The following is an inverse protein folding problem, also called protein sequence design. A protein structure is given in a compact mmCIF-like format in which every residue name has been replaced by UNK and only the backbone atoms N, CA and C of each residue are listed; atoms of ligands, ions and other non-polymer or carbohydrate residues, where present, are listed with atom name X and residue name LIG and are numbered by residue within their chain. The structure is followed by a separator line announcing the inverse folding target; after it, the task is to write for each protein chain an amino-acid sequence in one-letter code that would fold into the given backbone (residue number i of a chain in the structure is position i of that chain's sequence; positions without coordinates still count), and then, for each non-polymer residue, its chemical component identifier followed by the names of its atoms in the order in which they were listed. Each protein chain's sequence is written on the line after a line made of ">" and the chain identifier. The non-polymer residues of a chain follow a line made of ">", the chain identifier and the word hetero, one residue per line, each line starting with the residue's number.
data_IF_346491371572
#
_entry.id   IF_346491371572
#
_cell.length_a   1.000
_cell.length_b   1.000
_cell.length_c   1.000
_cell.angle_alpha   90.00
_cell.angle_beta   90.00
_cell.angle_gamma   90.00
#
_symmetry.space_group_name_H-M   'P 1'
#
loop_
_entity.id
_entity.type
_entity.pdbx_description
1 polymer ?
#
# COMPACT_ATOMS: atom_id res chain seq x y z
N UNK A 1 -3.61 -9.63 6.63
CA UNK A 1 -2.01 -10.24 7.84
C UNK A 1 -1.83 -12.25 7.54
N UNK A 2 -3.07 -12.43 8.49
CA UNK A 2 -2.39 -14.27 8.22
C UNK A 2 -2.32 -14.84 7.16
N UNK A 3 -2.26 -14.62 5.41
CA UNK A 3 -1.83 -15.45 4.75
C UNK A 3 -0.39 -14.79 4.15
N UNK A 4 -0.09 -13.05 4.20
CA UNK A 4 0.87 -12.58 4.05
C UNK A 4 1.97 -13.28 5.37
N UNK A 5 1.63 -14.02 6.36
CA UNK A 5 2.51 -14.33 7.70
C UNK A 5 2.60 -15.83 6.87
N UNK A 6 1.55 -16.63 6.11
CA UNK A 6 1.64 -18.08 5.87
C UNK A 6 2.64 -18.06 4.57
N UNK A 7 2.62 -17.40 3.08
CA UNK A 7 3.58 -16.92 2.23
C UNK A 7 5.24 -17.05 2.77
N UNK A 8 5.11 -15.50 3.68
CA UNK A 8 6.50 -15.31 4.66
C UNK A 8 6.88 -16.75 5.31
N UNK A 9 6.16 -17.23 6.06
CA UNK A 9 6.65 -18.71 6.55
C UNK A 9 7.20 -19.54 5.29
N UNK A 10 6.40 -20.17 4.08
CA UNK A 10 6.59 -21.29 3.28
C UNK A 10 7.89 -20.34 2.45
N UNK A 11 8.12 -19.17 2.25
CA UNK A 11 9.53 -18.88 1.31
C UNK A 11 10.50 -18.79 2.26
N UNK A 12 10.53 -18.91 3.91
CA UNK A 12 11.62 -18.92 4.19
C UNK A 12 11.92 -20.28 4.65
N UNK A 13 10.94 -20.83 4.77
CA UNK A 13 11.38 -22.39 4.99
C UNK A 13 12.05 -22.82 3.68
N UNK A 14 11.45 -22.54 2.62
CA UNK A 14 12.27 -22.91 1.00
C UNK A 14 13.54 -22.38 1.34
N UNK A 15 13.58 -20.86 1.30
CA UNK A 15 15.59 -20.47 1.53
C UNK A 15 16.08 -21.54 2.36
N UNK A 16 15.76 -21.74 4.00
CA UNK A 16 16.41 -22.07 5.08
C UNK A 16 16.71 -23.33 4.59
N UNK A 17 16.29 -24.19 3.85
CA UNK A 17 16.47 -25.64 2.74
C UNK A 17 17.19 -25.53 2.42
N UNK A 18 17.86 -24.57 1.32
CA UNK A 18 18.89 -24.31 0.79
C UNK A 18 19.94 -24.09 1.59
N UNK A 19 19.78 -22.73 2.66
CA UNK A 19 20.76 -22.39 3.14
C UNK A 19 21.67 -23.29 4.32
N UNK A 20 20.36 -24.64 4.51
CA UNK A 20 20.95 -25.43 5.67
C UNK A 20 22.31 -26.45 4.76
N UNK A 21 21.95 -26.40 3.28
CA UNK A 21 22.27 -27.87 2.36
C UNK A 21 23.35 -26.76 1.45
N UNK A 22 23.77 -25.64 2.31
CA UNK A 22 25.08 -25.25 1.47
C UNK A 22 26.18 -25.10 2.20
N UNK A 23 27.36 -26.29 1.78
CA UNK A 23 28.61 -26.18 1.98
C UNK A 23 29.40 -25.10 1.97
N UNK A 24 29.25 -24.42 0.11
CA UNK A 24 29.45 -23.33 -0.22
C UNK A 24 28.39 -22.51 -0.48
N UNK A 25 28.81 -21.31 -0.92
CA UNK A 25 28.02 -19.73 -1.18
C UNK A 25 27.78 -20.15 -3.07
N UNK A 26 29.02 -20.61 -3.32
CA UNK A 26 28.98 -20.28 -4.92
C UNK A 26 28.22 -21.43 -5.79
N UNK A 27 27.84 -22.60 -4.65
CA UNK A 27 27.53 -23.85 -5.86
C UNK A 27 26.00 -24.24 -5.47
N UNK A 28 25.62 -23.09 -5.05
CA UNK A 28 23.89 -23.20 -5.31
C UNK A 28 23.06 -23.17 -6.48
N UNK A 29 22.80 -24.70 -6.80
CA UNK A 29 22.31 -25.16 -7.49
C UNK A 29 20.46 -25.03 -7.41
N UNK A 30 19.64 -24.98 -8.43
CA UNK A 30 18.50 -24.77 -7.81
C UNK A 30 18.00 -25.42 -8.49
N UNK A 31 16.96 -26.18 -8.11
CA UNK A 31 15.98 -27.56 -9.07
C UNK A 31 14.88 -26.40 -9.90
N UNK A 32 14.75 -26.33 -10.63
CA UNK A 32 13.81 -26.18 -11.50
C UNK A 32 12.21 -26.10 -11.20
N UNK A 33 11.93 -26.65 -10.33
CA UNK A 33 10.42 -26.69 -9.57
C UNK A 33 10.73 -25.78 -8.73
N UNK A 34 11.99 -25.79 -7.52
CA UNK A 34 12.04 -24.48 -6.73
C UNK A 34 12.13 -23.26 -7.44
N UNK A 35 12.52 -22.94 -8.50
CA UNK A 35 12.27 -21.78 -9.50
C UNK A 35 11.00 -21.23 -9.38
N UNK A 36 10.15 -22.15 -9.99
CA UNK A 36 8.53 -22.04 -9.79
C UNK A 36 8.15 -21.26 -8.65
N UNK A 37 8.09 -22.45 -7.81
CA UNK A 37 7.91 -21.81 -5.88
C UNK A 37 8.34 -20.60 -5.80
N UNK A 38 9.52 -20.30 -5.80
CA UNK A 38 9.83 -19.46 -5.03
C UNK A 38 9.12 -17.91 -5.97
N UNK A 39 9.63 -18.10 -7.57
CA UNK A 39 8.74 -17.31 -8.32
C UNK A 39 7.16 -17.55 -7.51
N UNK A 40 6.25 -18.40 -7.66
CA UNK A 40 5.19 -17.93 -7.08
C UNK A 40 4.97 -17.36 -6.03
N UNK A 41 5.10 -17.91 -4.54
CA UNK A 41 5.47 -16.86 -3.81
C UNK A 41 6.25 -16.00 -3.50
N UNK A 42 7.16 -15.40 -4.41
CA UNK A 42 7.51 -14.26 -4.00
C UNK A 42 6.26 -13.35 -4.87
N UNK A 43 5.92 -13.07 -5.89
CA UNK A 43 4.77 -12.80 -6.91
C UNK A 43 3.30 -12.43 -5.81
N UNK A 44 3.09 -13.60 -5.10
CA UNK A 44 2.28 -13.63 -4.22
C UNK A 44 2.62 -12.73 -2.71
N UNK A 45 3.74 -12.73 -2.21
CA UNK A 45 4.47 -11.69 -1.09
C UNK A 45 4.08 -10.84 -2.07
N UNK A 46 4.62 -10.38 -3.03
CA UNK A 46 5.15 -9.13 -3.58
C UNK A 46 3.24 -8.55 -3.74
N UNK A 47 2.18 -9.02 -4.04
CA UNK A 47 0.62 -8.24 -4.04
C UNK A 47 0.54 -8.19 -2.78
N UNK A 48 0.75 -9.05 -1.47
CA UNK A 48 0.45 -9.39 0.12
C UNK A 48 1.07 -7.91 0.55
N UNK A 49 2.31 -7.34 0.44
CA UNK A 49 2.97 -6.42 0.84
C UNK A 49 2.83 -5.16 0.27
N UNK A 50 2.30 -4.94 -1.28
CA UNK A 50 2.38 -3.74 -1.69
C UNK A 50 0.91 -2.78 -1.06
N UNK A 51 -0.12 -3.48 -0.43
CA UNK A 51 -0.90 -2.66 0.10
C UNK A 51 -0.53 -2.30 1.82
N UNK A 52 0.70 -2.67 2.53
CA UNK A 52 1.46 -1.83 3.28
C UNK A 52 2.41 -1.70 3.58
N UNK A 53 3.43 -2.21 2.57
CA UNK A 53 4.81 -1.11 2.36
C UNK A 53 5.11 -1.48 0.63
N UNK A 54 4.50 -0.22 -0.16
CA UNK A 54 4.83 -0.06 -1.44
C UNK A 54 6.88 -0.55 -1.85
N UNK A 55 7.20 0.19 -1.12
CA UNK A 55 8.63 -0.05 -0.87
C UNK A 55 9.31 -1.54 -0.74
N UNK A 56 8.83 -1.93 -0.09
CA UNK A 56 8.96 -3.18 0.42
C UNK A 56 8.64 -4.16 -0.76
N UNK A 57 7.77 -4.24 -0.92
CA UNK A 57 7.20 -4.70 -2.45
C UNK A 57 7.91 -4.38 -3.77
N UNK A 58 8.75 -3.05 -4.14
CA UNK A 58 9.21 -2.87 -4.77
C UNK A 58 10.69 -3.67 -5.32
N UNK A 59 11.38 -3.49 -4.01
CA UNK A 59 12.33 -4.56 -3.17
C UNK A 59 12.71 -5.87 -3.91
N UNK A 60 11.25 -6.41 -3.31
CA UNK A 60 10.66 -8.09 -3.59
C UNK A 60 10.90 -8.07 -4.95
N UNK A 61 10.17 -6.84 -6.03
CA UNK A 61 10.37 -7.30 -7.19
C UNK A 61 11.11 -7.40 -7.95
N UNK A 62 12.63 -6.41 -7.69
CA UNK A 62 14.23 -6.40 -7.85
C UNK A 62 14.65 -7.60 -7.47
N UNK A 63 14.53 -8.19 -6.45
CA UNK A 63 15.02 -9.61 -5.96
C UNK A 63 14.51 -11.04 -7.04
N UNK A 64 13.48 -10.59 -6.72
CA UNK A 64 12.94 -11.92 -7.75
C UNK A 64 12.97 -11.66 -9.20
N UNK A 65 13.09 -10.45 -9.99
CA UNK A 65 13.87 -10.45 -10.92
C UNK A 65 15.20 -10.88 -11.45
N UNK A 66 16.41 -11.01 -10.68
CA UNK A 66 17.55 -10.58 -10.00
C UNK A 66 17.63 -12.14 -9.22
N UNK A 67 17.05 -12.95 -8.61
CA UNK A 67 17.43 -13.84 -7.69
C UNK A 67 17.71 -15.09 -8.52
N UNK A 68 17.57 -15.65 -9.69
CA UNK A 68 19.07 -16.40 -10.45
C UNK A 68 19.55 -15.82 -11.56
N UNK A 69 20.61 -16.99 -11.52
CA UNK A 69 21.64 -16.60 -12.43
C UNK A 69 21.31 -18.02 -13.15
N UNK A 70 21.37 -17.90 -14.67
CA UNK A 70 20.92 -18.75 -15.85
C UNK A 70 22.41 -18.67 -16.18
N UNK A 71 22.78 -20.19 -16.26
CA UNK A 71 24.04 -20.53 -17.02
C UNK A 71 23.94 -22.02 -17.73
N UNK A 72 25.32 -22.78 -17.82
CA UNK A 72 24.73 -23.93 -17.41
C UNK A 72 24.03 -25.20 -17.14
N UNK A 73 24.12 -24.24 -15.52
CA UNK A 73 23.22 -24.80 -14.51
C UNK A 73 22.46 -23.08 -14.19
N UNK A 74 21.21 -23.95 -13.29
CA UNK A 74 20.57 -22.61 -12.70
C UNK A 74 21.30 -22.64 -11.43
N UNK A 75 21.73 -21.48 -11.01
CA UNK A 75 22.14 -21.04 -9.46
C UNK A 75 21.31 -19.95 -9.42
N UNK A 76 21.54 -19.80 -7.20
CA UNK A 76 20.99 -18.51 -6.66
C UNK A 76 22.17 -17.62 -7.19
N UNK A 77 21.22 -15.94 -7.31
CA UNK A 77 22.11 -15.04 -7.18
C UNK A 77 22.61 -15.11 -5.49
N UNK A 78 23.85 -14.85 -5.26
CA UNK A 78 24.22 -14.70 -3.25
C UNK A 78 23.60 -13.32 -2.75
N UNK A 79 23.64 -12.46 -3.76
CA UNK A 79 23.47 -11.02 -3.52
C UNK A 79 21.90 -11.07 -2.96
N UNK A 80 20.96 -11.53 -4.28
CA UNK A 80 19.82 -11.31 -3.91
C UNK A 80 18.91 -12.34 -3.37
N UNK A 81 19.74 -13.71 -3.17
CA UNK A 81 19.37 -14.62 -1.81
C UNK A 81 19.72 -14.25 -0.22
N UNK A 82 20.58 -13.40 -0.38
CA UNK A 82 20.88 -12.54 1.07
C UNK A 82 19.77 -11.31 0.93
N UNK A 83 19.65 -10.77 0.38
CA UNK A 83 18.70 -9.70 0.55
C UNK A 83 17.30 -10.73 0.85
N UNK A 84 16.78 -11.08 -0.09
CA UNK A 84 15.85 -12.17 0.38
C UNK A 84 15.53 -12.55 1.98
N UNK A 85 16.60 -12.98 2.25
CA UNK A 85 16.70 -13.46 3.97
C UNK A 85 16.33 -12.20 4.79
N UNK A 86 16.77 -11.31 4.30
CA UNK A 86 16.66 -10.09 5.44
C UNK A 86 15.29 -9.05 4.98
N UNK A 87 14.76 -9.40 4.03
CA UNK A 87 13.12 -8.50 3.83
C UNK A 87 12.34 -9.64 4.14
N UNK A 88 12.51 -11.02 4.43
CA UNK A 88 11.98 -11.96 5.02
C UNK A 88 11.64 -12.06 6.54
N UNK A 89 12.82 -11.88 7.10
CA UNK A 89 13.27 -11.38 8.81
C UNK A 89 12.61 -10.33 9.33
N UNK A 90 12.49 -9.02 7.87
CA UNK A 90 11.84 -7.74 8.32
C UNK A 90 10.15 -7.83 8.29
N UNK A 91 9.65 -8.62 7.60
CA UNK A 91 7.96 -9.43 7.71
C UNK A 91 7.88 -9.93 8.38
N UNK A 92 8.63 -10.82 9.13
CA UNK A 92 8.41 -11.31 10.24
C UNK A 92 8.15 -10.86 11.83
N UNK A 93 9.37 -9.44 11.80
CA UNK A 93 9.19 -8.69 12.90
C UNK A 93 7.79 -8.07 13.63
N UNK A 94 8.18 -7.52 14.82
CA UNK A 94 6.85 -7.35 15.20
C UNK A 94 6.49 -5.62 14.59
N UNK A 95 7.99 -5.00 14.49
CA UNK A 95 8.20 -3.84 14.02
C UNK A 95 7.16 -3.40 12.46
N UNK A 96 6.99 -4.25 11.67
CA UNK A 96 6.52 -4.82 10.73
C UNK A 96 5.14 -4.78 10.85
N UNK A 97 4.80 -5.70 11.92
CA UNK A 97 3.16 -6.16 12.19
C UNK A 97 2.66 -4.65 12.80
N UNK A 98 3.26 -4.42 13.42
CA UNK A 98 3.15 -2.97 14.41
C UNK A 98 2.58 -1.74 13.63
N UNK A 99 3.36 -1.76 12.59
CA UNK A 99 3.48 -0.61 11.38
C UNK A 99 2.59 -0.90 10.66
N UNK A 100 2.11 -2.01 10.38
CA UNK A 100 1.07 -2.27 9.49
C UNK A 100 -0.55 -2.10 9.75
N UNK A 101 -0.39 -2.35 11.35
CA UNK A 101 -1.84 -2.63 11.90
C UNK A 101 -1.94 -0.79 11.96
N UNK A 102 -0.99 -0.30 12.61
CA UNK A 102 -1.17 1.44 12.45
C UNK A 102 -1.77 1.97 11.09
N UNK A 103 -1.59 1.57 10.10
CA UNK A 103 -2.32 1.96 9.07
C UNK A 103 -3.57 1.79 8.61
N UNK A 104 -4.45 0.92 9.37
CA UNK A 104 -5.52 0.36 9.65
C UNK A 104 -6.81 0.54 10.60
N UNK A 105 -6.16 1.13 11.57
CA UNK A 105 -7.06 1.26 12.80
C UNK A 105 -7.33 2.56 12.94
N UNK A 106 -7.96 3.13 12.21
CA UNK A 106 -9.24 3.99 12.54
C UNK A 106 -10.40 3.75 13.21
N UNK A 107 -10.99 4.56 13.63
CA UNK A 107 -12.39 4.09 14.66
C UNK A 107 -13.37 3.77 13.73
N UNK A 108 -13.33 3.55 12.05
CA UNK A 108 -14.17 3.56 11.11
C UNK A 108 -13.81 2.48 10.17
N UNK A 109 -14.89 1.40 10.77
CA UNK A 109 -14.49 -0.11 9.98
C UNK A 109 -14.58 0.09 8.57
N UNK A 110 -15.62 0.58 7.72
CA UNK A 110 -16.22 0.81 6.81
C UNK A 110 -15.14 1.36 5.93
N UNK A 111 -14.75 2.55 6.33
CA UNK A 111 -13.04 3.36 5.72
C UNK A 111 -11.74 2.39 5.71
N UNK A 112 -12.04 1.22 6.89
CA UNK A 112 -10.71 0.51 7.08
C UNK A 112 -10.62 -0.22 5.41
N UNK A 113 -11.84 -1.10 5.74
CA UNK A 113 -12.48 -2.02 4.84
C UNK A 113 -12.41 -1.37 3.12
N UNK A 114 -12.52 0.24 3.32
CA UNK A 114 -12.80 0.60 1.56
C UNK A 114 -11.34 0.75 1.07
N UNK A 115 -10.42 1.06 2.20
CA UNK A 115 -8.61 1.11 1.96
C UNK A 115 -7.94 -0.16 2.04
N UNK A 116 -8.20 -1.02 2.19
CA UNK A 116 -7.79 -2.48 1.86
C UNK A 116 -8.54 -2.96 0.75
N UNK A 117 -9.51 -2.61 0.51
CA UNK A 117 -9.90 -2.68 -0.80
C UNK A 117 -9.28 -2.01 -1.88
N UNK A 118 -9.42 -1.21 -2.16
CA UNK A 118 -8.41 0.47 -2.76
C UNK A 118 -6.75 -0.51 -3.16
N UNK A 119 -6.46 -0.95 -1.86
CA UNK A 119 -4.85 -1.46 -1.89
C UNK A 119 -5.18 -2.53 -2.61
N UNK A 120 -5.89 -3.81 -1.99
CA UNK A 120 -5.81 -5.02 -3.41
C UNK A 120 -6.28 -4.75 -4.51
N UNK A 121 -7.04 -3.52 -5.28
CA UNK A 121 -7.61 -3.29 -6.19
C UNK A 121 -6.60 -2.89 -7.15
N UNK A 122 -5.77 -1.93 -6.62
CA UNK A 122 -4.52 -1.20 -7.13
C UNK A 122 -3.30 -2.07 -7.20
N UNK A 123 -3.48 -3.30 -6.48
CA UNK A 123 -2.12 -4.28 -6.84
C UNK A 123 -2.39 -5.07 -8.16
N UNK A 124 -3.55 -4.80 -8.47
CA UNK A 124 -3.95 -6.21 -9.62
C UNK A 124 -4.25 -5.21 -11.03
N UNK A 125 -3.99 -3.74 -10.90
CA UNK A 125 -4.53 -3.08 -12.01
C UNK A 125 -3.45 -3.16 -12.71
N UNK A 126 -3.94 -3.01 -14.13
CA UNK A 126 -3.16 -3.41 -15.39
C UNK A 126 -3.35 -2.48 -16.59
N UNK A 127 -4.50 -2.13 -16.21
CA UNK A 127 -5.01 -0.97 -17.45
C UNK A 127 -6.23 -0.19 -16.97
N UNK A 128 -6.07 0.84 -17.89
CA UNK A 128 -6.78 2.24 -17.93
C UNK A 128 -8.15 2.03 -16.77
N UNK A 129 -8.96 1.41 -17.31
CA UNK A 129 -10.22 0.71 -17.04
C UNK A 129 -10.35 0.38 -15.25
N UNK A 130 -9.23 -0.14 -14.47
CA UNK A 130 -9.08 -0.59 -13.49
C UNK A 130 -8.49 0.72 -12.86
N UNK A 131 -7.54 1.48 -13.89
CA UNK A 131 -7.12 2.82 -13.09
C UNK A 131 -7.68 3.72 -12.27
N UNK A 132 -9.23 3.65 -13.33
CA UNK A 132 -9.99 5.11 -13.78
C UNK A 132 -11.18 4.24 -11.95
N UNK A 133 -11.21 3.16 -12.29
CA UNK A 133 -11.99 2.48 -10.63
C UNK A 133 -11.25 2.43 -9.74
N UNK A 134 -9.79 2.48 -9.67
CA UNK A 134 -9.12 3.31 -8.32
C UNK A 134 -9.69 4.74 -8.12
N UNK A 135 -9.44 5.23 -8.90
CA UNK A 135 -9.37 6.90 -8.64
C UNK A 135 -11.24 7.24 -8.24
N UNK A 136 -11.87 5.95 -8.95
CA UNK A 136 -13.63 6.41 -8.03
C UNK A 136 -13.69 5.68 -6.91
N UNK A 137 -13.24 4.66 -6.00
CA UNK A 137 -12.77 3.86 -4.82
C UNK A 137 -12.28 4.93 -4.68
N UNK A 138 -10.98 5.56 -4.52
CA UNK A 138 -10.15 7.00 -3.57
C UNK A 138 -11.34 7.62 -3.13
N UNK A 139 -11.71 8.46 -4.26
CA UNK A 139 -12.99 9.67 -4.16
C UNK A 139 -14.25 9.42 -3.17
N UNK A 140 -14.81 7.79 -3.13
CA UNK A 140 -15.80 7.24 -2.67
C UNK A 140 -14.94 7.14 -0.92
N UNK A 141 -14.09 6.90 -0.88
CA UNK A 141 -12.96 7.20 0.76
C UNK A 141 -13.13 8.00 1.41
N UNK A 142 -12.51 9.17 0.71
CA UNK A 142 -12.62 10.49 0.74
C UNK A 142 -14.06 11.34 1.15
N UNK A 143 -14.88 10.77 0.30
CA UNK A 143 -16.28 11.55 0.94
C UNK A 143 -16.47 10.37 2.07
N UNK A 144 -16.24 9.07 2.28
CA UNK A 144 -17.14 9.01 3.27
C UNK A 144 -16.29 9.13 4.87
N UNK A 145 -14.74 9.95 4.78
CA UNK A 145 -14.34 10.22 5.42
C UNK A 145 -14.46 11.44 6.15
N UNK A 146 -14.85 12.33 5.05
CA UNK A 146 -15.27 13.56 5.40
C UNK A 146 -16.38 13.55 5.88
N UNK A 147 -17.65 12.75 5.29
CA UNK A 147 -18.82 12.19 6.12
C UNK A 147 -18.51 12.10 7.54
N UNK A 148 -17.68 11.02 8.38
CA UNK A 148 -17.16 11.05 9.36
C UNK A 148 -17.08 11.93 10.52
N UNK A 149 -16.61 13.11 9.76
CA UNK A 149 -15.61 13.86 10.53
C UNK A 149 -16.34 15.27 10.26
N UNK A 150 -16.84 15.73 9.53
CA UNK A 150 -17.41 17.09 9.27
C UNK A 150 -18.64 17.47 9.98
N UNK A 151 -18.72 18.04 10.71
CA UNK A 151 -19.53 19.12 11.83
C UNK A 151 -20.00 20.27 10.58
N UNK A 152 -21.69 20.31 10.17
CA UNK A 152 -21.81 21.42 9.11
C UNK A 152 -22.12 22.76 10.53
N UNK A 153 -21.90 22.50 11.85
CA UNK A 153 -22.33 23.77 12.91
C UNK A 153 -20.88 24.41 13.56
N UNK A 154 -20.49 23.33 13.28
CA UNK A 154 -18.66 23.73 13.69
C UNK A 154 -17.77 24.32 12.59
N UNK A 155 -17.82 23.05 11.66
CA UNK A 155 -16.89 23.59 10.65
C UNK A 155 -17.11 24.02 9.34
N UNK A 156 -17.61 25.56 9.68
CA UNK A 156 -17.98 26.53 8.13
C UNK A 156 -16.99 26.28 6.91
N UNK A 157 -17.47 27.02 6.07
CA UNK A 157 -16.92 26.98 4.72
C UNK A 157 -16.76 28.90 4.90
N UNK A 158 -15.80 29.66 4.22
CA UNK A 158 -15.21 30.61 4.26
C UNK A 158 -15.97 31.60 3.93
N UNK A 159 -17.06 31.17 2.83
CA UNK A 159 -18.38 32.07 2.29
C UNK A 159 -19.82 31.87 3.42
N UNK A 160 -19.64 31.09 3.71
CA UNK A 160 -20.91 30.71 4.75
C UNK A 160 -21.83 29.74 4.31
N UNK A 161 -21.56 29.32 2.83
CA UNK A 161 -22.30 28.87 2.00
C UNK A 161 -22.52 27.20 2.67
N UNK A 162 -23.31 26.28 2.69
CA UNK A 162 -23.57 24.86 3.15
C UNK A 162 -22.90 24.16 2.13
N UNK A 163 -21.77 23.54 2.41
CA UNK A 163 -21.07 22.17 1.79
C UNK A 163 -21.70 21.05 1.71
N UNK A 164 -21.52 20.80 0.35
CA UNK A 164 -22.74 19.81 -0.20
C UNK A 164 -22.21 18.23 0.27
N UNK A 165 -22.93 17.09 0.43
CA UNK A 165 -23.09 15.92 0.96
C UNK A 165 -21.95 14.90 0.46
N UNK A 166 -21.79 15.22 -1.39
CA UNK A 166 -20.57 14.61 -1.82
C UNK A 166 -19.36 15.59 -2.04
N UNK A 167 -19.27 16.82 -1.33
CA UNK A 167 -18.15 17.46 -1.46
C UNK A 167 -17.14 17.17 -0.93
N UNK A 168 -16.30 16.28 -0.80
CA UNK A 168 -15.16 15.90 -0.23
C UNK A 168 -14.37 16.46 0.62
N UNK A 169 -13.93 17.05 -0.50
CA UNK A 169 -12.96 18.57 -0.47
C UNK A 169 -12.96 19.31 0.59
N UNK A 170 -14.58 20.53 -0.06
CA UNK A 170 -14.82 21.26 0.67
C UNK A 170 -15.02 20.53 2.55
N UNK A 171 -15.72 19.88 3.01
CA UNK A 171 -15.96 19.11 4.03
C UNK A 171 -14.58 18.73 4.75
N UNK A 172 -13.68 18.48 4.44
CA UNK A 172 -11.76 18.12 4.99
C UNK A 172 -11.63 19.04 4.50
N UNK A 173 -11.70 20.15 4.24
CA UNK A 173 -10.70 21.48 3.55
C UNK A 173 -11.31 22.40 5.19
N UNK A 174 -12.98 22.71 5.79
CA UNK A 174 -13.44 22.87 6.43
C UNK A 174 -13.04 22.52 7.77
N UNK A 175 -12.87 20.98 7.86
CA UNK A 175 -12.62 20.64 9.11
C UNK A 175 -11.14 20.58 9.77
N UNK A 176 -10.18 20.13 8.80
CA UNK A 176 -9.02 20.80 9.17
C UNK A 176 -8.29 22.24 9.77
N UNK A 177 -9.09 22.98 8.62
CA UNK A 177 -9.19 24.31 9.07
C UNK A 177 -9.49 24.95 10.32
N UNK A 178 -10.56 23.97 10.88
CA UNK A 178 -11.21 24.16 12.06
C UNK A 178 -10.40 23.41 13.49
N UNK A 179 -9.74 21.95 13.05
CA UNK A 179 -9.10 21.49 13.96
C UNK A 179 -7.60 21.80 14.48
N UNK A 180 -7.26 22.12 13.33
CA UNK A 180 -5.25 22.00 12.86
C UNK A 180 -5.18 23.31 12.78
N UNK A 181 -5.61 24.34 12.46
CA UNK A 181 -5.35 25.70 11.75
C UNK A 181 -3.85 25.41 10.80
N UNK A 182 -3.56 24.17 10.30
CA UNK A 182 -2.57 24.40 9.75
C UNK A 182 -2.35 24.10 8.08
N UNK A 183 -1.88 25.30 7.43
CA UNK A 183 -2.41 25.43 5.95
C UNK A 183 -1.92 24.53 4.93
N UNK A 184 -0.77 24.33 5.24
CA UNK A 184 0.06 23.00 4.98
C UNK A 184 -0.72 21.53 4.66
N UNK A 185 -1.31 21.46 5.75
CA UNK A 185 -1.90 19.96 5.84
C UNK A 185 -3.56 20.30 5.29
N UNK A 186 -4.21 21.61 5.03
CA UNK A 186 -5.19 21.83 4.53
C UNK A 186 -4.51 21.49 3.16
N UNK A 187 -3.79 22.15 2.45
CA UNK A 187 -2.87 22.23 1.03
C UNK A 187 -3.06 20.60 0.58
N UNK A 188 -2.69 19.68 1.62
CA UNK A 188 -2.33 18.91 1.27
C UNK A 188 -3.46 18.12 1.23
N UNK A 189 -4.83 18.25 1.81
CA UNK A 189 -5.25 17.24 1.57
C UNK A 189 -6.77 17.79 0.85
N UNK A 190 -6.72 18.88 0.21
CA UNK A 190 -7.14 19.88 -1.19
C UNK A 190 -6.87 18.67 -2.41
N UNK A 191 -5.13 18.38 -2.44
CA UNK A 191 -4.26 18.02 -3.90
C UNK A 191 -4.84 17.02 -3.63
N UNK A 192 -5.29 16.26 -2.16
CA UNK A 192 -4.96 14.54 -2.51
C UNK A 192 -6.38 13.93 -2.49
N UNK A 193 -7.26 15.14 -3.13
CA UNK A 193 -8.87 14.88 -3.03
C UNK A 193 -8.67 14.83 -4.91
N UNK A 194 -7.74 16.49 -5.70
CA UNK A 194 -7.85 16.46 -6.68
C UNK A 194 -7.03 15.68 -7.23
N UNK A 195 -6.17 14.73 -6.72
CA UNK A 195 -5.33 13.52 -7.51
C UNK A 195 -6.88 12.77 -7.90
N UNK A 196 -7.40 11.76 -6.78
CA UNK A 196 -8.71 11.06 -7.24
C UNK A 196 -9.34 11.59 -8.69
N UNK A 197 -9.90 12.64 -8.46
CA UNK A 197 -10.51 13.36 -9.64
C UNK A 197 -9.87 12.90 -10.89
N UNK A 198 -8.33 13.12 -10.46
CA UNK A 198 -7.31 13.20 -12.38
C UNK A 198 -7.21 11.91 -12.38
N UNK A 199 -7.24 10.51 -11.55
CA UNK A 199 -6.71 9.39 -11.77
C UNK A 199 -8.56 8.74 -12.38
N UNK A 200 -9.68 9.30 -11.60
CA UNK A 200 -10.60 8.93 -12.07
C UNK A 200 -11.11 9.11 -13.98
N UNK A 201 -10.35 10.36 -14.41
CA UNK A 201 -11.00 10.82 -15.69
C UNK A 201 -9.33 10.77 -16.20
N UNK A 202 -8.68 9.68 -16.12
CA UNK A 202 -7.02 9.32 -17.10
C UNK A 202 -7.47 8.78 -18.46
N UNK A 203 -6.87 9.48 -19.06
CA UNK A 203 -7.17 9.09 -20.58
C UNK A 203 -6.03 7.70 -21.28
N UNK A 204 -4.41 8.06 -20.14
CA UNK A 204 -4.00 7.15 -20.60
C UNK A 204 -3.26 6.41 -19.41
N UNK A 205 -2.47 5.22 -19.56
CA UNK A 205 -2.28 4.78 -18.40
C UNK A 205 -0.58 5.03 -17.92
N UNK A 206 -0.89 5.23 -16.08
CA UNK A 206 0.02 5.69 -15.53
C UNK A 206 -0.17 5.25 -13.94
N UNK A 207 0.63 3.67 -13.85
CA UNK A 207 0.78 2.98 -12.67
C UNK A 207 1.31 4.05 -11.48
N UNK A 208 2.45 4.76 -11.57
CA UNK A 208 2.65 5.87 -11.04
C UNK A 208 1.88 6.86 -10.27
N UNK A 209 1.30 7.40 -11.48
CA UNK A 209 0.18 8.23 -10.51
C UNK A 209 -1.20 7.72 -9.51
N UNK A 210 -1.40 6.47 -10.05
CA UNK A 210 -2.05 5.83 -9.49
C UNK A 210 -1.25 5.29 -7.82
N UNK A 211 -0.07 4.54 -8.36
CA UNK A 211 0.57 4.40 -6.98
C UNK A 211 0.47 5.67 -5.98
N UNK A 212 0.75 7.05 -6.50
CA UNK A 212 0.60 8.33 -5.83
C UNK A 212 -0.68 7.93 -5.27
N UNK A 213 -1.68 8.70 -5.88
CA UNK A 213 -3.24 8.35 -5.21
C UNK A 213 -3.39 6.84 -4.04
N UNK A 214 -2.80 6.18 -4.01
CA UNK A 214 -3.13 5.06 -3.05
C UNK A 214 -2.38 5.98 -1.70
N UNK A 215 -0.98 6.13 -2.02
CA UNK A 215 -0.45 7.13 -0.74
C UNK A 215 -0.89 8.08 -0.49
N UNK A 216 -1.59 9.06 -1.05
CA UNK A 216 -2.06 10.31 -0.66
C UNK A 216 -3.27 9.70 0.11
N UNK A 217 -4.33 8.61 -0.69
CA UNK A 217 -5.63 8.22 0.07
C UNK A 217 -5.13 7.41 1.72
N UNK A 218 -3.68 7.01 2.13
CA UNK A 218 -3.88 6.39 3.45
C UNK A 218 -3.28 7.07 3.80
N UNK A 219 -2.00 8.19 3.72
CA UNK A 219 -2.22 9.13 4.73
C UNK A 219 -3.03 10.33 4.84
N UNK A 220 -3.95 10.30 3.95
CA UNK A 220 -5.04 11.55 4.53
C UNK A 220 -6.09 10.89 5.45
N UNK A 221 -6.23 9.53 5.53
CA UNK A 221 -6.95 8.41 6.36
C UNK A 221 -6.21 9.03 7.75
N UNK A 222 -4.78 8.04 7.70
CA UNK A 222 -4.05 9.13 9.04
C UNK A 222 -4.30 10.19 9.60
N UNK A 223 -3.77 11.20 8.47
CA UNK A 223 -3.67 12.22 9.16
C UNK A 223 -5.11 12.95 10.06
N UNK A 224 -6.45 12.32 9.39
CA UNK A 224 -7.80 12.89 10.22
C UNK A 224 -7.76 12.28 11.18
N UNK A 225 -7.58 10.89 10.80
CA UNK A 225 -7.46 9.83 12.44
C UNK A 225 -6.64 10.20 13.21
N UNK A 226 -5.78 10.61 13.18
CA UNK A 226 -4.71 11.31 14.19
C UNK A 226 -4.94 12.68 14.88
N UNK A 227 -5.90 13.28 14.23
CA UNK A 227 -6.63 14.78 14.43
C UNK A 227 -7.87 14.12 15.36
N UNK A 228 -9.03 12.82 14.80
CA UNK A 228 -9.82 12.75 15.29
C UNK A 228 -9.75 12.12 16.90
N UNK A 229 -8.83 11.67 17.05
CA UNK A 229 -8.64 10.92 18.28
C UNK A 229 -8.06 11.67 19.33
N UNK A 230 -7.13 13.04 19.07
CA UNK A 230 -6.94 14.05 20.15
C UNK A 230 -7.85 15.17 20.44
N UNK A 231 -9.08 15.16 20.03
CA UNK A 231 -10.31 15.67 20.20
C UNK A 231 -11.43 14.65 20.70
#
# INVERSE_FOLDING_TARGET
>A
MKELQKTVAKLSELRNHYVANINNVNDLRVHLNDIKFFNTFLTQLISQVFPYSPHIANSLNDIQANLFVRGAIVTFNPFRFGSLGTVLAYLKSNDFICNTSMYLNTPWNDINEAVKKLLEDSSLANVRLDYNQIGVAAREIYIMLAQKVYNPELHKNDDGKKIGKADAKGMLTAYLKYELQEQKLIDYATEAVKLAETVTHMKTEDAKRVQSLVIAVTSLVEIVNSVYRNN
#
